data_IF_124428619963
#
_entry.id   IF_124428619963
#
_cell.length_a   1.000
_cell.length_b   1.000
_cell.length_c   1.000
_cell.angle_alpha   90.00
_cell.angle_beta   90.00
_cell.angle_gamma   90.00
#
_symmetry.space_group_name_H-M   'P 1'
#
loop_
_entity.id
_entity.type
_entity.pdbx_description
1 polymer ?
#
# COMPACT_ATOMS: atom_id res chain seq x y z
N UNK A 1 10.54 -48.14 4.29
CA UNK A 1 10.82 -47.66 3.15
C UNK A 1 9.11 -47.07 3.03
N UNK A 2 8.52 -47.57 2.30
CA UNK A 2 6.43 -47.71 1.53
C UNK A 2 6.19 -46.81 2.55
N UNK A 3 5.91 -46.73 4.55
CA UNK A 3 5.77 -46.29 5.08
C UNK A 3 6.29 -44.51 4.99
N UNK A 4 7.61 -44.31 4.95
CA UNK A 4 8.25 -43.10 5.06
C UNK A 4 8.24 -42.68 3.44
N UNK A 5 7.65 -42.58 2.43
CA UNK A 5 7.44 -42.40 1.64
C UNK A 5 5.62 -41.89 1.61
N UNK A 6 4.77 -42.76 2.05
CA UNK A 6 3.88 -42.26 2.37
C UNK A 6 3.40 -40.76 3.22
N UNK A 7 4.47 -40.95 4.20
CA UNK A 7 4.33 -39.57 5.21
C UNK A 7 5.05 -38.83 4.60
N UNK A 8 5.70 -38.68 3.63
CA UNK A 8 6.59 -37.62 2.89
C UNK A 8 5.23 -37.14 1.68
N UNK A 9 4.49 -37.84 1.04
CA UNK A 9 3.54 -37.47 0.07
C UNK A 9 2.44 -36.59 0.84
N UNK A 10 1.91 -37.43 1.87
CA UNK A 10 1.28 -36.85 2.98
C UNK A 10 1.65 -35.17 3.53
N UNK A 11 2.71 -34.99 3.81
CA UNK A 11 3.02 -34.12 4.58
C UNK A 11 3.45 -33.07 3.27
N UNK A 12 3.62 -33.75 2.37
CA UNK A 12 3.63 -32.02 1.12
C UNK A 12 2.35 -31.77 0.43
N UNK A 13 1.30 -32.78 0.56
CA UNK A 13 -0.07 -32.49 0.31
C UNK A 13 -0.79 -31.61 1.66
N UNK A 14 -0.73 -31.67 2.72
CA UNK A 14 -0.61 -31.23 3.86
C UNK A 14 -0.54 -29.44 4.02
N UNK A 15 0.96 -29.52 3.25
CA UNK A 15 1.75 -28.05 2.80
C UNK A 15 1.02 -27.38 1.84
N UNK A 16 0.84 -27.67 0.81
CA UNK A 16 -0.04 -27.66 -0.56
C UNK A 16 -1.23 -26.59 0.18
N UNK A 17 -1.90 -27.72 0.52
CA UNK A 17 -3.03 -27.30 1.21
C UNK A 17 -3.02 -26.23 2.06
N UNK A 18 -2.23 -26.15 3.29
CA UNK A 18 -2.07 -25.12 3.72
C UNK A 18 -2.07 -23.58 3.41
N UNK A 19 -0.55 -23.55 2.79
CA UNK A 19 -0.50 -22.43 1.57
C UNK A 19 -1.43 -22.07 0.74
N UNK A 20 -2.40 -22.60 0.12
CA UNK A 20 -3.64 -22.28 -0.59
C UNK A 20 -4.66 -21.72 0.25
N UNK A 21 -4.84 -22.24 1.70
CA UNK A 21 -5.84 -21.69 2.32
C UNK A 21 -5.09 -20.50 2.98
N UNK A 22 -4.17 -20.06 3.41
CA UNK A 22 -3.43 -19.37 4.09
C UNK A 22 -3.12 -18.15 2.83
N UNK A 23 -3.47 -18.32 1.78
CA UNK A 23 -3.52 -16.96 0.77
C UNK A 23 -4.29 -16.73 0.55
N UNK A 24 -5.47 -17.47 0.81
CA UNK A 24 -6.75 -16.70 0.63
C UNK A 24 -7.34 -15.77 1.76
N UNK A 25 -6.57 -16.03 3.11
CA UNK A 25 -6.80 -15.14 4.30
C UNK A 25 -5.81 -14.11 4.67
N UNK A 26 -5.09 -13.82 3.60
CA UNK A 26 -3.68 -13.09 3.85
C UNK A 26 -4.65 -11.71 2.82
N UNK A 27 -4.69 -10.82 3.39
CA UNK A 27 -4.85 -9.42 2.83
C UNK A 27 -3.23 -8.98 2.76
N UNK A 28 -3.30 -8.46 1.26
CA UNK A 28 -1.72 -7.80 0.97
C UNK A 28 -1.49 -6.30 1.53
N UNK A 29 -0.25 -6.35 1.99
CA UNK A 29 0.31 -5.02 2.98
C UNK A 29 -0.72 -4.02 2.54
N UNK A 30 -0.07 -3.86 0.97
CA UNK A 30 -1.04 -2.37 0.09
C UNK A 30 -2.36 -2.50 0.35
N UNK A 31 -3.23 -3.60 0.28
CA UNK A 31 -4.87 -3.35 1.23
C UNK A 31 -5.42 -3.30 2.46
N UNK A 32 -4.21 -3.64 3.23
CA UNK A 32 -4.33 -3.22 4.85
C UNK A 32 -3.77 -2.02 5.25
N UNK A 33 -2.88 -1.43 4.34
CA UNK A 33 -2.52 0.10 4.71
C UNK A 33 -2.18 0.96 3.55
N UNK A 34 -2.90 1.13 2.68
CA UNK A 34 -3.89 1.67 1.99
C UNK A 34 -5.20 2.08 3.01
N UNK A 35 -4.72 3.54 3.56
CA UNK A 35 -5.65 4.35 3.98
C UNK A 35 -5.93 4.86 2.62
N UNK A 36 -7.28 5.28 2.52
CA UNK A 36 -7.55 6.57 1.75
C UNK A 36 -6.91 7.72 1.99
N UNK A 37 -5.15 7.80 1.37
CA UNK A 37 -4.11 8.27 1.86
C UNK A 37 -4.29 9.78 1.73
N UNK A 38 -4.44 10.34 2.39
CA UNK A 38 -4.67 11.64 2.43
C UNK A 38 -4.89 12.48 1.08
N UNK A 39 -6.15 12.26 0.47
CA UNK A 39 -5.86 12.59 -1.26
C UNK A 39 -5.14 13.83 -1.26
N UNK A 40 -4.18 13.92 -1.25
CA UNK A 40 -3.19 15.53 -2.42
C UNK A 40 -3.87 15.81 -3.28
N UNK A 41 -5.10 15.31 -3.74
CA UNK A 41 -6.02 15.24 -4.65
C UNK A 41 -7.34 15.61 -3.78
N UNK A 42 -7.83 15.64 -2.89
CA UNK A 42 -8.99 16.30 -2.43
C UNK A 42 -9.09 17.61 -2.67
N UNK A 43 -9.93 17.62 -3.62
CA UNK A 43 -10.30 19.38 -4.59
C UNK A 43 -11.55 19.65 -3.62
N UNK A 44 -12.12 19.38 -2.86
CA UNK A 44 -13.16 19.80 -1.56
C UNK A 44 -12.56 20.92 -0.79
N UNK A 45 -10.73 20.91 -0.64
CA UNK A 45 -10.77 21.88 0.35
C UNK A 45 -9.19 22.39 0.23
N UNK A 46 -8.81 22.91 -1.40
CA UNK A 46 -8.25 24.08 -1.41
C UNK A 46 -6.78 24.40 -0.25
N UNK A 47 -6.51 23.18 0.49
CA UNK A 47 -5.19 23.81 1.43
C UNK A 47 -4.51 22.73 1.53
N UNK A 48 -3.68 22.02 0.13
CA UNK A 48 -2.70 20.74 0.37
C UNK A 48 -2.01 21.01 0.83
N UNK A 49 -1.38 21.28 1.86
CA UNK A 49 0.00 21.68 3.10
C UNK A 49 0.40 22.71 2.65
N UNK A 50 -0.14 24.03 1.59
CA UNK A 50 0.42 25.02 1.20
C UNK A 50 -0.22 26.68 1.63
N UNK A 51 -1.23 25.81 2.69
CA UNK A 51 -2.02 26.99 3.47
C UNK A 51 -3.60 27.79 2.43
N UNK A 52 -4.65 28.31 2.79
CA UNK A 52 -5.07 28.92 1.59
C UNK A 52 -5.38 29.76 1.04
N UNK A 53 -3.95 30.47 0.82
CA UNK A 53 -3.68 31.63 0.07
C UNK A 53 -2.51 30.95 -1.11
N UNK A 54 -2.13 29.61 -1.22
CA UNK A 54 -1.57 29.34 -2.54
C UNK A 54 -2.31 29.27 -3.60
N UNK A 55 -1.55 29.91 -4.28
CA UNK A 55 -1.82 30.59 -6.00
C UNK A 55 -1.43 29.54 -6.75
N UNK A 56 -0.66 28.72 -6.43
CA UNK A 56 0.13 27.42 -7.46
C UNK A 56 1.77 28.27 -8.36
N UNK A 57 2.01 28.54 -7.86
CA UNK A 57 3.09 30.21 -8.79
C UNK A 57 4.21 30.28 -7.40
N UNK A 58 4.89 29.22 -8.01
CA UNK A 58 6.70 29.36 -7.65
C UNK A 58 7.21 30.36 -8.29
N UNK A 59 7.37 31.04 -6.89
CA UNK A 59 8.09 32.66 -7.39
C UNK A 59 9.92 31.69 -7.32
N UNK A 60 9.96 33.09 -8.80
CA UNK A 60 11.20 32.87 -9.63
C UNK A 60 12.27 33.10 -7.94
N UNK A 61 13.27 32.06 -7.95
CA UNK A 61 14.26 32.32 -7.05
C UNK A 61 15.66 33.74 -6.83
N UNK A 62 15.51 34.59 -8.49
CA UNK A 62 16.04 35.18 -8.90
C UNK A 62 15.14 36.51 -8.66
N UNK A 63 13.97 36.54 -8.35
CA UNK A 63 13.13 37.91 -8.32
C UNK A 63 12.42 38.29 -6.68
N UNK A 64 13.09 38.79 -6.20
CA UNK A 64 12.29 38.82 -5.02
C UNK A 64 11.16 39.67 -5.41
N UNK A 65 10.35 38.85 -4.98
CA UNK A 65 8.70 39.51 -4.67
C UNK A 65 8.28 41.30 -4.33
N UNK A 66 8.06 41.80 -4.91
CA UNK A 66 8.17 43.46 -4.52
C UNK A 66 6.78 43.23 -3.02
N UNK A 67 7.12 43.64 -2.04
CA UNK A 67 6.13 44.16 -1.40
C UNK A 67 5.22 44.97 -1.53
#
# INVERSE_FOLDING_TARGET
MKAFIIALVVAVAIGTLAAMLLNQQQRFAYQAFSTSGARVSDPAGHSNLVGPNWNGITPDPEKPSKS
#
